data_IF_723641693404
#
_entry.id   IF_723641693404
#
_cell.length_a   1.000
_cell.length_b   1.000
_cell.length_c   1.000
_cell.angle_alpha   90.00
_cell.angle_beta   90.00
_cell.angle_gamma   90.00
#
_symmetry.space_group_name_H-M   'P 1'
#
loop_
_entity.id
_entity.type
_entity.pdbx_description
1 polymer ?
#
# COMPACT_ATOMS: atom_id res chain seq x y z
N UNK A 1 -34.84 -23.24 56.65
CA UNK A 1 -33.76 -21.68 56.79
C UNK A 1 -33.65 -20.75 55.43
N UNK A 2 -34.40 -19.90 55.22
CA UNK A 2 -34.25 -19.11 54.59
C UNK A 2 -33.52 -17.61 54.50
N UNK A 3 -32.19 -17.57 54.50
CA UNK A 3 -31.38 -16.49 54.57
C UNK A 3 -32.19 -15.15 53.48
N UNK A 4 -32.51 -14.44 54.58
CA UNK A 4 -33.48 -13.51 54.42
C UNK A 4 -31.95 -12.11 53.70
N UNK A 5 -31.46 -12.39 52.46
CA UNK A 5 -30.11 -11.77 51.75
C UNK A 5 -31.04 -9.92 52.16
N UNK A 6 -29.90 -9.22 52.87
CA UNK A 6 -29.77 -8.00 53.02
C UNK A 6 -30.36 -7.19 52.06
N UNK A 7 -30.78 -5.99 51.91
CA UNK A 7 -31.77 -5.02 50.79
C UNK A 7 -30.05 -4.66 50.25
N UNK A 8 -29.14 -4.96 51.04
CA UNK A 8 -27.76 -4.52 50.00
C UNK A 8 -26.99 -5.84 49.10
N UNK A 9 -27.58 -7.22 49.55
CA UNK A 9 -27.34 -8.25 48.53
C UNK A 9 -28.60 -7.69 47.21
N UNK A 10 -29.75 -7.30 47.47
CA UNK A 10 -30.16 -7.26 46.37
C UNK A 10 -29.86 -5.90 45.43
N UNK A 11 -29.53 -4.99 46.40
CA UNK A 11 -29.11 -3.68 45.46
C UNK A 11 -27.57 -4.05 44.68
N UNK A 12 -26.45 -4.92 44.95
CA UNK A 12 -24.98 -5.50 43.75
C UNK A 12 -25.80 -6.60 43.46
N UNK A 13 -26.90 -7.23 43.60
CA UNK A 13 -27.34 -8.78 42.54
C UNK A 13 -27.35 -8.04 41.49
N UNK A 14 -28.52 -6.53 41.56
CA UNK A 14 -29.19 -6.02 40.40
C UNK A 14 -27.97 -5.00 39.57
N UNK A 15 -27.03 -4.54 40.17
CA UNK A 15 -25.88 -3.66 39.50
C UNK A 15 -25.34 -4.92 39.07
N UNK A 16 -24.68 -5.79 39.41
CA UNK A 16 -24.00 -6.94 38.22
C UNK A 16 -24.53 -7.43 37.20
N UNK A 17 -26.40 -7.55 37.16
CA UNK A 17 -27.17 -7.94 36.33
C UNK A 17 -26.85 -6.23 35.34
N UNK A 18 -27.38 -5.68 35.98
CA UNK A 18 -27.27 -4.81 34.52
C UNK A 18 -25.75 -4.51 34.07
N UNK A 19 -24.99 -4.89 34.90
CA UNK A 19 -23.33 -4.43 34.29
C UNK A 19 -22.90 -5.60 33.01
N UNK A 20 -23.30 -6.72 33.40
CA UNK A 20 -23.32 -8.00 32.92
C UNK A 20 -24.08 -7.90 31.02
N UNK A 21 -25.64 -7.25 31.79
CA UNK A 21 -26.52 -6.42 30.54
C UNK A 21 -25.42 -5.88 29.40
N UNK A 22 -24.86 -5.08 30.19
CA UNK A 22 -24.41 -3.86 29.53
C UNK A 22 -22.74 -4.21 28.62
N UNK A 23 -22.31 -5.46 29.45
CA UNK A 23 -21.08 -6.01 29.10
C UNK A 23 -21.81 -6.65 27.56
N UNK A 24 -22.67 -7.12 27.56
CA UNK A 24 -23.26 -8.28 26.96
C UNK A 24 -23.83 -7.58 25.59
N UNK A 25 -24.50 -6.59 25.25
CA UNK A 25 -24.88 -5.78 24.98
C UNK A 25 -23.70 -4.88 23.87
N UNK A 26 -22.77 -4.75 24.86
CA UNK A 26 -21.69 -3.73 24.10
C UNK A 26 -20.83 -5.03 23.56
N UNK A 27 -20.57 -6.19 24.01
CA UNK A 27 -20.24 -7.17 22.52
C UNK A 27 -20.52 -7.72 21.63
N UNK A 28 -21.98 -7.47 21.53
CA UNK A 28 -23.02 -8.25 21.01
C UNK A 28 -23.09 -6.73 19.65
N UNK A 29 -23.32 -5.54 20.50
CA UNK A 29 -23.13 -4.44 19.20
C UNK A 29 -21.69 -4.32 18.41
N UNK A 30 -20.45 -4.38 19.31
CA UNK A 30 -19.06 -4.56 18.74
C UNK A 30 -19.16 -5.85 18.16
N UNK A 31 -20.06 -6.88 17.84
CA UNK A 31 -20.04 -7.99 17.20
C UNK A 31 -20.40 -8.39 16.13
N UNK A 32 -21.75 -8.26 16.34
CA UNK A 32 -22.19 -7.63 15.14
C UNK A 32 -21.60 -7.03 13.77
N UNK A 33 -20.90 -5.99 14.66
CA UNK A 33 -20.30 -5.39 12.75
C UNK A 33 -19.24 -6.20 12.44
N UNK A 34 -18.70 -6.88 13.53
CA UNK A 34 -17.56 -8.29 12.54
C UNK A 34 -17.79 -9.37 11.79
N UNK A 35 -19.20 -9.80 12.66
CA UNK A 35 -20.32 -10.73 11.92
C UNK A 35 -20.12 -11.01 10.69
N UNK A 36 -21.08 -9.87 10.64
CA UNK A 36 -21.78 -8.89 9.17
C UNK A 36 -21.01 -8.57 8.02
N UNK A 37 -19.75 -8.05 8.47
CA UNK A 37 -18.71 -8.16 7.44
C UNK A 37 -18.29 -9.42 7.24
N UNK A 38 -17.88 -10.46 7.91
CA UNK A 38 -17.53 -12.14 7.51
C UNK A 38 -18.72 -12.19 6.74
N UNK A 39 -19.87 -12.15 7.16
CA UNK A 39 -20.86 -12.69 6.46
C UNK A 39 -20.88 -12.08 5.33
N UNK A 40 -20.73 -11.20 4.88
CA UNK A 40 -20.81 -10.37 3.66
C UNK A 40 -19.68 -10.74 2.57
N UNK A 41 -18.87 -10.64 3.13
CA UNK A 41 -17.61 -11.48 2.59
C UNK A 41 -17.55 -12.74 2.13
N UNK A 42 -17.62 -13.92 2.72
CA UNK A 42 -18.09 -15.17 2.94
C UNK A 42 -19.15 -15.29 1.46
N UNK A 43 -19.98 -14.72 1.70
CA UNK A 43 -21.03 -14.51 0.62
C UNK A 43 -20.97 -14.11 -0.48
N UNK A 44 -19.90 -13.23 -0.94
CA UNK A 44 -19.16 -12.82 -2.33
C UNK A 44 -17.99 -14.21 -2.59
N UNK A 45 -17.03 -14.77 -1.73
CA UNK A 45 -16.31 -16.17 -2.22
C UNK A 45 -17.34 -17.01 -2.35
N UNK A 46 -18.24 -17.36 -1.62
CA UNK A 46 -19.42 -18.31 -2.41
C UNK A 46 -20.06 -18.13 -3.86
N UNK A 47 -20.22 -16.67 -3.81
CA UNK A 47 -20.61 -16.46 -5.20
C UNK A 47 -19.33 -16.52 -6.82
N UNK A 48 -18.80 -16.77 -5.95
CA UNK A 48 -17.55 -16.59 -7.14
C UNK A 48 -17.24 -18.88 -7.85
N UNK A 49 -17.55 -19.19 -7.14
CA UNK A 49 -17.85 -20.56 -7.15
C UNK A 49 -16.46 -21.34 -7.06
N UNK A 50 -15.62 -20.57 -6.35
CA UNK A 50 -13.92 -20.67 -6.55
C UNK A 50 -13.71 -21.50 -5.61
N UNK A 51 -12.83 -22.93 -5.70
CA UNK A 51 -12.00 -23.57 -4.48
C UNK A 51 -11.36 -22.65 -3.65
N UNK A 52 -11.80 -23.14 -2.54
CA UNK A 52 -11.82 -22.33 -1.29
C UNK A 52 -9.98 -23.22 -0.85
N UNK A 53 -8.65 -22.42 -1.11
CA UNK A 53 -7.41 -22.69 -1.17
C UNK A 53 -7.31 -22.73 0.33
N UNK A 54 -8.25 -23.72 0.95
CA UNK A 54 -7.38 -23.85 2.68
C UNK A 54 -5.96 -23.97 3.22
N UNK A 55 -5.23 -24.18 2.24
CA UNK A 55 -3.96 -24.31 2.35
C UNK A 55 -2.79 -22.80 2.42
N UNK A 56 -3.33 -21.89 1.14
CA UNK A 56 -3.21 -20.94 1.00
C UNK A 56 -3.22 -20.30 2.44
N UNK A 57 -4.45 -20.17 2.12
CA UNK A 57 -5.49 -19.26 3.51
C UNK A 57 -4.81 -19.81 4.70
N UNK A 58 -4.31 -20.61 5.34
CA UNK A 58 -3.27 -21.22 6.35
C UNK A 58 -2.06 -20.74 6.13
N UNK A 59 -1.57 -20.56 5.01
CA UNK A 59 0.31 -20.27 5.23
C UNK A 59 -0.42 -18.51 5.33
N UNK A 60 -1.11 -18.33 4.42
CA UNK A 60 -0.96 -16.52 4.85
C UNK A 60 -1.49 -16.44 6.37
N UNK A 61 -2.37 -17.06 7.35
CA UNK A 61 -2.67 -16.91 8.17
C UNK A 61 -1.29 -17.47 9.32
N UNK A 62 -0.73 -18.04 9.21
CA UNK A 62 1.00 -18.37 9.88
C UNK A 62 1.52 -17.39 9.26
N UNK A 63 2.28 -16.99 8.33
CA UNK A 63 3.07 -15.78 7.57
C UNK A 63 2.76 -14.73 8.32
N UNK A 64 1.41 -14.42 8.54
CA UNK A 64 0.62 -12.76 9.28
C UNK A 64 1.12 -13.35 10.71
N UNK A 65 1.14 -14.29 11.45
CA UNK A 65 1.28 -14.52 12.88
C UNK A 65 2.91 -14.67 12.89
N UNK A 66 4.24 -14.84 12.13
CA UNK A 66 5.09 -14.24 12.17
C UNK A 66 5.80 -13.57 12.04
N UNK A 67 4.98 -12.40 10.97
CA UNK A 67 5.27 -10.92 10.96
C UNK A 67 5.27 -9.81 12.10
N UNK A 68 3.59 -10.47 12.86
CA UNK A 68 3.38 -9.80 14.00
C UNK A 68 4.68 -10.06 14.95
N UNK A 69 4.71 -11.56 15.06
CA UNK A 69 6.12 -11.95 16.50
C UNK A 69 7.10 -10.90 16.05
N UNK A 70 7.55 -11.17 14.25
CA UNK A 70 8.96 -10.35 14.36
C UNK A 70 8.80 -8.88 14.73
N UNK A 71 7.70 -8.06 14.64
CA UNK A 71 7.40 -6.79 15.21
C UNK A 71 6.93 -6.62 16.06
N UNK A 72 6.73 -7.40 17.23
CA UNK A 72 6.83 -7.33 18.52
C UNK A 72 8.33 -7.46 18.92
N UNK A 73 9.60 -8.26 18.02
CA UNK A 73 10.77 -8.17 18.65
C UNK A 73 11.85 -7.44 17.93
N UNK A 74 11.27 -7.09 17.31
CA UNK A 74 12.16 -5.71 15.95
C UNK A 74 12.31 -4.44 17.68
N UNK A 75 13.52 -3.96 17.33
CA UNK A 75 13.65 -2.65 18.18
C UNK A 75 13.23 -1.53 17.35
N UNK A 76 12.05 -0.68 18.27
CA UNK A 76 11.15 0.06 17.58
C UNK A 76 12.19 1.62 17.24
N UNK A 77 12.39 1.87 16.72
CA UNK A 77 12.87 3.34 15.89
C UNK A 77 12.09 4.55 16.58
N UNK A 78 10.72 4.44 16.71
CA UNK A 78 9.87 5.78 16.42
C UNK A 78 9.31 5.25 18.32
N UNK A 79 10.33 6.42 18.90
CA UNK A 79 9.10 6.98 20.27
C UNK A 79 8.31 8.30 19.91
N UNK A 80 7.00 7.90 19.88
CA UNK A 80 6.59 9.28 19.47
C UNK A 80 6.73 10.43 20.47
N UNK A 81 6.59 11.47 20.11
CA UNK A 81 6.50 12.73 21.32
C UNK A 81 6.29 12.32 22.35
N UNK A 82 4.56 11.67 22.09
CA UNK A 82 4.09 11.40 23.60
C UNK A 82 4.68 10.21 24.45
N UNK A 83 6.18 9.81 24.02
CA UNK A 83 6.62 9.00 25.17
C UNK A 83 5.88 7.23 25.09
N UNK A 84 4.61 7.19 23.67
CA UNK A 84 4.04 5.74 23.52
C UNK A 84 4.73 5.00 22.57
N UNK A 85 5.35 4.20 21.91
CA UNK A 85 5.53 3.30 21.24
C UNK A 85 4.12 3.03 20.32
N UNK A 86 4.33 4.16 19.15
CA UNK A 86 3.28 3.85 18.01
C UNK A 86 2.88 2.34 17.74
N UNK A 87 2.04 2.04 17.34
CA UNK A 87 2.13 0.61 17.00
C UNK A 87 3.04 0.77 15.29
N UNK A 88 3.43 -0.67 14.67
CA UNK A 88 4.39 -0.76 13.43
C UNK A 88 3.10 -0.55 12.17
N UNK A 89 2.97 0.34 11.35
CA UNK A 89 2.36 0.62 10.37
C UNK A 89 2.41 -0.62 9.35
N UNK A 90 1.15 -0.72 8.61
CA UNK A 90 1.07 -2.46 7.50
C UNK A 90 0.59 -1.42 6.22
N UNK A 91 1.64 -1.63 5.51
CA UNK A 91 1.50 -1.44 4.00
C UNK A 91 1.12 -2.05 2.85
N UNK A 92 0.26 -1.99 2.35
CA UNK A 92 0.03 -2.85 0.87
C UNK A 92 1.04 -2.91 -0.15
N UNK A 93 1.60 -3.43 -0.83
CA UNK A 93 2.50 -2.67 -2.34
C UNK A 93 1.77 -3.31 -3.43
N UNK A 94 1.43 -3.04 -4.18
CA UNK A 94 1.06 -3.37 -5.51
C UNK A 94 1.46 -2.97 -6.89
N UNK A 95 1.64 -3.55 -7.29
CA UNK A 95 2.78 -3.15 -8.58
C UNK A 95 2.33 -4.63 -9.70
N UNK A 96 2.33 -4.69 -10.89
CA UNK A 96 3.01 -5.33 -12.02
C UNK A 96 4.47 -6.08 -11.72
N UNK A 97 4.53 -6.95 -12.71
CA UNK A 97 5.92 -7.27 -12.98
C UNK A 97 7.40 -6.67 -13.43
N UNK A 98 7.13 -5.60 -14.12
CA UNK A 98 7.71 -4.41 -14.35
C UNK A 98 7.90 -3.50 -13.26
N UNK A 99 7.24 -3.74 -11.92
CA UNK A 99 7.40 -2.36 -10.78
C UNK A 99 8.67 -2.89 -9.84
N UNK A 100 9.02 -4.07 -9.95
CA UNK A 100 10.35 -4.66 -9.10
C UNK A 100 9.91 -4.94 -7.92
N UNK A 101 8.55 -4.72 -7.12
CA UNK A 101 8.75 -4.57 -5.99
C UNK A 101 9.63 -5.60 -5.42
N UNK A 102 10.03 -6.67 -4.99
CA UNK A 102 10.73 -7.25 -4.46
C UNK A 102 12.29 -6.47 -4.34
N UNK A 103 12.94 -5.87 -5.40
CA UNK A 103 13.89 -5.32 -5.72
C UNK A 103 13.85 -3.81 -5.00
N UNK A 104 12.49 -3.26 -4.94
CA UNK A 104 12.36 -2.31 -4.08
C UNK A 104 12.38 -2.31 -2.53
N UNK A 105 11.92 -3.26 -2.18
CA UNK A 105 11.89 -3.85 -0.87
C UNK A 105 12.91 -4.55 -0.43
N UNK A 106 13.74 -5.19 -1.02
CA UNK A 106 14.98 -5.29 -0.61
C UNK A 106 15.87 -3.94 -0.63
N UNK A 107 15.83 -3.29 -1.21
CA UNK A 107 16.14 -1.79 -1.15
C UNK A 107 16.52 -1.25 0.19
N UNK A 108 15.05 -1.25 0.71
CA UNK A 108 14.77 -0.83 0.99
C UNK A 108 14.54 -1.19 2.47
N UNK A 109 16.28 -2.12 2.86
CA UNK A 109 16.66 -3.26 3.94
C UNK A 109 15.21 -3.80 4.40
N UNK A 110 14.15 -4.60 3.51
CA UNK A 110 12.90 -5.24 4.01
C UNK A 110 13.64 -6.64 3.90
N UNK A 111 13.49 -7.40 5.48
CA UNK A 111 13.83 -8.47 5.81
C UNK A 111 12.41 -9.59 5.37
N UNK A 112 12.56 -10.68 4.17
CA UNK A 112 11.65 -11.26 3.61
C UNK A 112 11.34 -12.37 4.92
N UNK A 113 10.36 -12.14 5.35
CA UNK A 113 9.28 -13.21 7.07
C UNK A 113 9.28 -14.73 6.18
N UNK A 114 9.15 -14.71 5.38
CA UNK A 114 8.57 -16.48 4.74
C UNK A 114 9.02 -16.19 3.40
N UNK A 115 10.67 -17.66 3.60
CA UNK A 115 11.10 -18.01 2.18
C UNK A 115 10.38 -18.94 1.89
N UNK A 116 9.87 -18.81 0.32
CA UNK A 116 9.61 -20.19 -0.08
C UNK A 116 10.33 -21.76 0.18
N UNK A 117 9.45 -22.66 0.54
CA UNK A 117 10.49 -23.72 1.15
C UNK A 117 10.92 -24.62 -0.20
N UNK A 118 10.48 -24.15 -1.32
CA UNK A 118 11.08 -24.59 -3.04
C UNK A 118 10.46 -23.52 -3.62
N UNK A 119 10.83 -24.02 -5.12
CA UNK A 119 10.76 -22.86 -6.09
C UNK A 119 9.51 -22.93 -6.94
N UNK A 120 8.75 -24.31 -6.41
CA UNK A 120 7.45 -24.26 -6.84
C UNK A 120 6.30 -23.92 -5.72
N UNK A 121 6.92 -23.79 -4.84
CA UNK A 121 6.03 -22.97 -3.61
C UNK A 121 5.98 -21.68 -3.92
N UNK A 122 7.14 -20.98 -4.21
CA UNK A 122 6.78 -19.79 -4.70
C UNK A 122 6.08 -19.20 -5.94
N UNK A 123 5.74 -19.67 -6.99
CA UNK A 123 4.78 -19.92 -8.06
C UNK A 123 3.35 -20.02 -7.65
N UNK A 124 3.27 -21.62 -7.14
CA UNK A 124 1.79 -22.06 -6.00
C UNK A 124 1.36 -21.71 -5.38
N UNK A 125 1.02 -20.28 -4.68
CA UNK A 125 -0.04 -20.56 -3.34
C UNK A 125 -0.66 -19.54 -2.92
N UNK A 126 0.14 -18.34 -2.36
CA UNK A 126 0.23 -17.25 -1.88
C UNK A 126 0.53 -16.06 -2.80
N UNK A 127 -0.66 -14.91 -2.74
CA UNK A 127 -0.35 -13.72 -3.63
C UNK A 127 -0.08 -12.80 -2.84
N UNK A 128 0.44 -12.92 -1.39
CA UNK A 128 0.72 -12.19 -0.36
C UNK A 128 2.10 -12.58 0.00
N UNK A 129 3.44 -11.92 0.12
CA UNK A 129 4.44 -12.26 0.86
C UNK A 129 4.92 -10.99 1.76
N UNK A 130 4.89 -11.09 2.67
CA UNK A 130 5.18 -9.83 3.81
C UNK A 130 7.08 -9.81 4.20
N UNK A 131 7.21 -8.41 4.42
CA UNK A 131 8.62 -8.31 4.22
C UNK A 131 8.57 -7.26 5.30
N UNK A 132 9.75 -7.01 6.62
CA UNK A 132 9.31 -6.77 7.61
C UNK A 132 11.03 -5.44 7.05
N UNK A 133 10.51 -3.92 8.03
CA UNK A 133 11.51 -3.38 7.63
C UNK A 133 11.76 -2.87 8.92
N UNK A 134 12.98 -1.55 9.31
CA UNK A 134 12.70 -1.04 10.61
C UNK A 134 11.76 0.11 10.85
N UNK A 135 10.97 0.51 9.91
CA UNK A 135 9.98 1.02 10.21
C UNK A 135 8.49 0.82 9.89
N UNK A 136 8.22 0.08 8.99
CA UNK A 136 6.89 -0.93 8.61
C UNK A 136 6.76 -1.99 8.52
N UNK A 137 6.13 -2.64 8.15
CA UNK A 137 5.53 -4.12 7.49
C UNK A 137 5.12 -3.95 6.05
N UNK A 138 5.52 -3.99 5.34
CA UNK A 138 4.99 -4.17 3.87
C UNK A 138 4.68 -5.51 3.57
N UNK A 139 3.47 -5.69 3.09
CA UNK A 139 2.76 -6.89 1.71
C UNK A 139 3.04 -6.82 0.63
N UNK A 140 3.36 -6.83 0.12
CA UNK A 140 3.75 -7.53 -1.29
C UNK A 140 2.85 -8.10 -2.25
N UNK A 141 2.16 -7.91 -3.03
CA UNK A 141 1.07 -8.55 -3.67
C UNK A 141 2.31 -8.94 -5.11
N UNK A 142 1.83 -10.41 -4.96
CA UNK A 142 2.55 -10.95 -6.12
C UNK A 142 1.86 -10.52 -7.97
N UNK A 143 3.07 -10.01 -8.73
CA UNK A 143 2.51 -9.20 -9.95
C UNK A 143 1.05 -10.02 -10.81
N UNK A 144 1.09 -11.44 -10.21
CA UNK A 144 0.12 -12.26 -10.78
C UNK A 144 -1.64 -11.51 -10.57
N UNK A 145 -1.75 -10.98 -9.61
CA UNK A 145 -2.48 -10.45 -9.14
C UNK A 145 -3.11 -9.18 -10.13
N UNK A 146 -2.18 -8.61 -10.59
CA UNK A 146 -1.88 -7.08 -10.98
C UNK A 146 -2.23 -7.58 -12.81
N UNK A 147 -1.63 -8.19 -12.99
CA UNK A 147 -1.49 -8.73 -14.58
C UNK A 147 -2.96 -8.96 -15.12
N UNK A 148 -3.45 -9.44 -16.32
CA UNK A 148 -4.04 -9.91 -17.36
C UNK A 148 -4.93 -11.38 -16.33
N UNK A 149 -4.09 -12.29 -15.62
CA UNK A 149 -4.76 -13.07 -14.90
C UNK A 149 -5.63 -13.39 -13.64
N UNK A 150 -5.71 -11.83 -13.54
CA UNK A 150 -6.07 -10.91 -12.40
C UNK A 150 -7.48 -10.85 -12.14
N UNK A 151 -8.30 -11.38 -13.29
CA UNK A 151 -9.79 -11.85 -13.01
C UNK A 151 -10.10 -13.21 -12.91
N UNK A 152 -8.99 -14.20 -13.13
CA UNK A 152 -9.15 -15.59 -13.08
C UNK A 152 -9.84 -15.83 -11.70
N UNK A 153 -10.99 -16.88 -11.72
CA UNK A 153 -11.36 -16.93 -10.03
C UNK A 153 -10.86 -17.50 -9.25
N UNK A 154 -10.33 -17.91 -8.88
CA UNK A 154 -8.69 -18.95 -8.19
C UNK A 154 -7.81 -17.47 -7.76
N UNK A 155 -7.22 -16.76 -8.40
CA UNK A 155 -6.46 -15.46 -7.83
C UNK A 155 -7.51 -14.63 -7.44
N UNK A 156 -8.96 -14.30 -7.84
CA UNK A 156 -9.37 -13.45 -7.09
C UNK A 156 -9.91 -13.76 -5.48
N UNK A 157 -10.60 -14.92 -5.56
CA UNK A 157 -10.70 -15.63 -4.67
C UNK A 157 -9.89 -15.54 -3.24
N UNK A 158 -8.59 -16.02 -3.51
CA UNK A 158 -7.05 -15.87 -2.99
C UNK A 158 -6.98 -14.25 -2.24
N UNK A 159 -7.65 -13.71 -3.25
CA UNK A 159 -7.15 -12.08 -2.56
C UNK A 159 -8.25 -11.57 -1.63
N UNK A 160 -9.34 -12.03 -2.07
CA UNK A 160 -10.26 -12.00 -1.20
C UNK A 160 -10.46 -12.54 -0.02
N UNK A 161 -10.52 -13.77 0.09
CA UNK A 161 -9.55 -14.64 1.29
C UNK A 161 -8.54 -14.10 2.00
N UNK A 162 -7.53 -13.48 1.41
CA UNK A 162 -6.29 -12.61 1.95
C UNK A 162 -6.49 -11.32 2.87
N UNK A 163 -7.93 -10.48 2.76
CA UNK A 163 -8.24 -9.33 2.80
C UNK A 163 -9.34 -9.85 4.29
N UNK A 164 -10.35 -11.16 4.32
CA UNK A 164 -10.67 -11.78 5.22
C UNK A 164 -9.40 -12.22 6.57
N UNK A 165 -8.23 -12.69 6.20
CA UNK A 165 -7.55 -13.50 7.31
C UNK A 165 -6.80 -11.88 7.63
N UNK A 166 -6.80 -10.92 7.41
CA UNK A 166 -6.55 -9.64 7.63
C UNK A 166 -7.40 -8.59 8.38
N UNK A 167 -8.39 -8.64 8.20
CA UNK A 167 -9.75 -8.05 9.02
C UNK A 167 -9.98 -8.73 10.38
N UNK A 168 -9.84 -10.18 10.02
CA UNK A 168 -10.04 -10.93 11.40
C UNK A 168 -8.72 -10.76 12.15
N UNK A 169 -7.82 -10.93 12.12
CA UNK A 169 -6.36 -10.70 13.03
C UNK A 169 -6.08 -9.13 13.09
N UNK A 170 -6.47 -8.24 12.88
CA UNK A 170 -6.75 -6.44 13.41
C UNK A 170 -7.58 -5.67 13.40
N UNK A 171 -8.31 -5.83 14.57
CA UNK A 171 -9.53 -5.15 14.83
C UNK A 171 -9.71 -3.60 14.53
N UNK A 172 -8.67 -2.66 14.69
CA UNK A 172 -9.06 -1.27 14.49
C UNK A 172 -8.29 -0.63 13.00
N UNK A 173 -7.04 -0.84 12.57
CA UNK A 173 -6.76 -0.65 11.24
C UNK A 173 -5.85 -2.00 10.68
N UNK A 174 -6.45 -2.24 10.02
CA UNK A 174 -5.80 -3.89 9.04
C UNK A 174 -4.50 -3.42 8.45
N UNK A 175 -4.61 -2.04 7.70
CA UNK A 175 -3.88 -1.52 6.91
C UNK A 175 -3.57 -0.19 7.08
N UNK A 176 -2.58 0.57 7.17
CA UNK A 176 -2.30 1.66 6.93
C UNK A 176 -1.77 2.72 6.27
N UNK A 177 -1.87 2.01 4.89
CA UNK A 177 -1.84 2.85 3.70
C UNK A 177 -1.73 1.84 2.53
N UNK A 178 -1.96 2.09 0.98
CA UNK A 178 -1.48 1.36 -0.13
C UNK A 178 -0.42 2.39 -0.80
N UNK A 179 0.45 1.61 -0.90
CA UNK A 179 1.46 1.91 -2.13
C UNK A 179 1.39 1.16 -3.66
N UNK A 180 0.95 2.16 -4.54
CA UNK A 180 0.84 1.80 -6.13
C UNK A 180 1.97 2.21 -6.38
N UNK A 181 2.84 0.95 -7.08
CA UNK A 181 4.08 1.16 -7.87
C UNK A 181 3.98 0.85 -9.48
N UNK A 182 4.44 1.60 -10.09
CA UNK A 182 4.36 1.95 -11.65
C UNK A 182 5.89 1.81 -11.97
N UNK A 183 6.17 0.84 -13.02
CA UNK A 183 7.56 1.15 -13.36
C UNK A 183 7.93 2.28 -14.26
N UNK A 184 9.25 3.10 -13.96
CA UNK A 184 9.63 3.93 -15.66
C UNK A 184 9.89 3.63 -16.61
N UNK A 185 10.18 2.22 -16.98
CA UNK A 185 10.35 2.09 -17.84
C UNK A 185 9.19 1.62 -18.79
N UNK A 186 7.72 1.16 -18.19
CA UNK A 186 6.69 1.01 -18.65
C UNK A 186 6.14 2.38 -18.90
N UNK A 187 6.20 3.07 -17.86
CA UNK A 187 5.75 4.82 -18.45
C UNK A 187 6.13 5.28 -19.81
N UNK A 188 7.56 4.90 -20.21
CA UNK A 188 8.46 5.18 -21.48
C UNK A 188 7.76 4.37 -22.83
N UNK A 189 7.67 3.72 -22.54
CA UNK A 189 7.49 2.46 -23.30
C UNK A 189 5.61 1.75 -23.80
N UNK A 190 5.26 1.81 -23.14
CA UNK A 190 3.44 1.85 -22.95
C UNK A 190 2.95 2.51 -23.38
N UNK A 191 1.62 2.62 -24.53
CA UNK A 191 0.90 3.40 -24.97
C UNK A 191 -0.11 3.85 -23.78
N UNK A 192 -1.29 4.34 -23.93
CA UNK A 192 -2.59 4.52 -23.02
C UNK A 192 -3.21 3.68 -23.11
N UNK A 193 -3.24 2.61 -24.36
CA UNK A 193 -3.71 1.32 -24.29
C UNK A 193 -3.87 0.42 -23.55
N UNK A 194 -2.44 0.22 -23.10
CA UNK A 194 -1.89 -0.75 -22.13
C UNK A 194 -1.57 -0.14 -20.77
N UNK A 195 -1.64 1.39 -20.76
CA UNK A 195 -1.20 1.61 -18.72
C UNK A 195 -2.70 1.96 -18.87
N UNK A 196 -3.90 2.25 -19.15
CA UNK A 196 -5.40 2.18 -18.79
C UNK A 196 -5.94 1.21 -18.00
N UNK A 197 -5.73 0.11 -18.77
CA UNK A 197 -6.16 -1.42 -18.28
C UNK A 197 -5.50 -1.83 -16.96
N UNK A 198 -3.97 -1.20 -16.79
CA UNK A 198 -2.97 -1.65 -15.83
C UNK A 198 -3.60 -1.04 -14.34
N UNK A 199 -3.69 0.31 -14.27
CA UNK A 199 -4.31 1.38 -13.57
C UNK A 199 -5.51 0.60 -13.14
N UNK A 200 -6.75 0.20 -13.78
CA UNK A 200 -7.94 -0.40 -13.12
C UNK A 200 -7.42 -1.06 -12.86
N UNK A 201 -7.07 -2.43 -13.24
CA UNK A 201 -6.96 -3.43 -12.15
C UNK A 201 -6.33 -3.26 -11.15
N UNK A 202 -5.46 -2.21 -10.78
CA UNK A 202 -4.86 -1.67 -9.64
C UNK A 202 -5.96 -0.72 -8.64
N UNK A 203 -6.49 -0.15 -9.71
CA UNK A 203 -8.04 0.43 -9.34
C UNK A 203 -8.70 -0.20 -8.62
N UNK A 204 -9.26 -1.65 -9.07
CA UNK A 204 -10.11 -2.81 -8.44
C UNK A 204 -9.45 -3.30 -7.06
N UNK A 205 -8.23 -3.81 -7.48
CA UNK A 205 -7.89 -3.82 -5.67
C UNK A 205 -7.75 -2.96 -5.16
N UNK A 206 -7.54 -2.28 -4.89
CA UNK A 206 -7.40 -0.97 -3.75
C UNK A 206 -9.29 -0.63 -3.15
N UNK A 207 -9.83 -0.61 -4.59
CA UNK A 207 -11.47 -0.42 -4.11
C UNK A 207 -11.82 -1.53 -3.43
N UNK A 208 -11.75 -2.66 -3.87
CA UNK A 208 -11.96 -4.26 -3.05
C UNK A 208 -11.27 -4.62 -2.00
N UNK A 209 -9.86 -3.79 -1.31
CA UNK A 209 -9.54 -3.39 -0.15
C UNK A 209 -10.05 -2.63 0.93
N UNK A 210 -10.44 -1.40 -0.05
CA UNK A 210 -10.87 -0.03 0.90
C UNK A 210 -12.33 -1.05 1.29
N UNK A 211 -12.85 -1.63 0.53
CA UNK A 211 -14.73 -1.86 0.78
C UNK A 211 -14.72 -2.92 1.38
N UNK A 212 -13.50 -4.07 1.83
CA UNK A 212 -13.56 -5.35 2.41
C UNK A 212 -13.29 -5.04 4.09
N UNK A 213 -12.13 -3.89 4.16
CA UNK A 213 -11.54 -3.81 5.32
C UNK A 213 -12.75 -2.63 6.00
N UNK A 214 -13.32 -1.96 5.17
CA UNK A 214 -14.16 -1.03 5.10
C UNK A 214 -13.22 0.35 5.68
N UNK A 215 -12.16 0.72 4.74
CA UNK A 215 -11.05 1.98 5.05
C UNK A 215 -10.63 2.61 3.81
N UNK A 216 -11.00 3.71 4.32
CA UNK A 216 -10.48 4.71 3.66
C UNK A 216 -9.09 5.32 3.65
N UNK A 217 -8.08 4.32 2.74
CA UNK A 217 -6.74 3.89 2.88
C UNK A 217 -6.12 5.15 2.24
N UNK A 218 -5.01 5.81 3.20
CA UNK A 218 -3.73 6.96 2.00
C UNK A 218 -3.43 5.86 0.82
N UNK A 219 -3.17 6.34 -0.22
CA UNK A 219 -2.39 6.05 -1.78
C UNK A 219 -1.61 6.89 -1.86
N UNK A 220 -0.35 5.82 -2.45
CA UNK A 220 1.00 6.76 -2.69
C UNK A 220 1.23 5.93 -4.44
N UNK A 221 1.80 6.71 -5.15
CA UNK A 221 1.51 6.84 -5.84
C UNK A 221 3.54 6.29 -6.22
N UNK A 222 3.52 5.52 -6.55
CA UNK A 222 5.57 5.63 -6.85
C UNK A 222 6.06 4.97 -7.89
N UNK A 223 6.91 5.68 -8.39
CA UNK A 223 7.46 5.13 -9.52
C UNK A 223 9.02 4.34 -9.56
N UNK A 224 8.95 3.07 -9.87
CA UNK A 224 9.79 2.53 -9.66
C UNK A 224 11.15 2.40 -10.67
N UNK A 225 11.85 1.74 -10.60
CA UNK A 225 12.95 1.68 -11.79
C UNK A 225 14.07 2.27 -12.51
N UNK A 226 14.01 3.39 -11.70
CA UNK A 226 14.47 4.57 -11.97
C UNK A 226 16.15 4.18 -12.64
N UNK A 227 16.74 3.49 -12.04
CA UNK A 227 18.01 2.90 -12.66
C UNK A 227 17.81 2.18 -13.53
N UNK A 228 17.12 1.67 -14.36
CA UNK A 228 16.97 1.22 -15.80
C UNK A 228 17.06 2.30 -17.13
N UNK A 229 16.66 3.69 -16.04
CA UNK A 229 16.81 4.89 -17.02
C UNK A 229 18.14 5.18 -17.65
N UNK A 230 18.83 5.34 -18.79
CA UNK A 230 20.11 6.26 -19.27
C UNK A 230 20.45 7.29 -18.74
N UNK A 231 21.58 6.93 -17.87
CA UNK A 231 22.18 7.96 -17.26
C UNK A 231 22.11 8.23 -15.73
N UNK A 232 21.05 7.16 -15.70
CA UNK A 232 21.06 6.96 -13.78
C UNK A 232 22.34 6.76 -13.25
N UNK A 233 23.01 5.77 -13.62
CA UNK A 233 24.79 5.08 -13.26
C UNK A 233 25.43 6.33 -13.05
N UNK A 234 25.65 6.95 -13.78
CA UNK A 234 26.34 8.53 -14.01
C UNK A 234 25.68 9.90 -12.71
N UNK A 235 24.39 9.84 -12.89
CA UNK A 235 23.72 10.93 -11.70
C UNK A 235 23.85 10.25 -10.68
N UNK A 236 23.67 8.96 -10.59
CA UNK A 236 23.58 8.69 -9.03
C UNK A 236 25.58 8.40 -8.67
N UNK A 237 26.64 8.25 -9.38
CA UNK A 237 28.15 8.57 -8.82
C UNK A 237 28.43 9.75 -8.88
N UNK A 238 27.25 10.93 -9.41
CA UNK A 238 27.68 11.96 -8.84
C UNK A 238 26.95 13.10 -7.74
N UNK A 239 25.87 12.44 -7.06
CA UNK A 239 25.50 12.33 -5.66
C UNK A 239 25.79 11.75 -4.70
N UNK A 240 25.89 12.65 -3.41
CA UNK A 240 26.70 12.20 -2.07
C UNK A 240 25.19 11.45 -2.14
N UNK A 241 25.71 10.33 -0.80
CA UNK A 241 24.77 9.63 0.22
C UNK A 241 23.80 9.94 0.44
N UNK A 242 23.79 11.20 0.96
CA UNK A 242 22.74 12.03 1.83
C UNK A 242 21.68 12.75 1.27
N UNK A 243 22.07 13.18 0.09
CA UNK A 243 20.97 12.91 -1.23
C UNK A 243 20.47 11.65 -1.21
N UNK A 244 20.98 11.13 -1.61
CA UNK A 244 20.34 9.45 -2.05
C UNK A 244 19.69 8.62 -1.18
N UNK A 245 19.57 8.93 -0.12
CA UNK A 245 19.02 8.55 0.89
C UNK A 245 17.81 9.58 0.72
N UNK A 246 17.43 10.96 0.46
CA UNK A 246 16.60 11.60 0.71
C UNK A 246 15.34 11.00 -0.31
N UNK A 247 14.38 11.07 0.09
CA UNK A 247 12.90 11.27 -0.70
C UNK A 247 12.90 11.37 -2.03
N UNK A 248 12.95 11.33 -3.57
CA UNK A 248 12.53 11.99 -4.67
C UNK A 248 10.97 12.13 -4.71
N UNK A 249 10.59 13.16 -4.46
CA UNK A 249 8.87 13.12 -4.88
C UNK A 249 8.32 14.68 -4.22
N UNK A 250 6.77 14.52 -4.27
CA UNK A 250 6.19 15.47 -3.95
C UNK A 250 5.03 14.88 -2.84
N UNK A 251 4.66 15.49 -1.95
CA UNK A 251 3.45 15.31 -0.91
C UNK A 251 1.96 16.32 -1.33
N UNK A 252 0.86 15.34 -1.36
CA UNK A 252 -0.63 16.29 -1.44
C UNK A 252 -0.22 16.95 -0.81
N UNK A 253 -0.61 18.61 -0.88
CA UNK A 253 -0.75 19.59 0.48
C UNK A 253 -1.96 19.45 1.62
N UNK A 254 -3.09 19.46 1.28
CA UNK A 254 -3.87 18.76 2.01
C UNK A 254 -4.85 17.23 1.32
N UNK A 255 -4.42 16.40 1.98
CA UNK A 255 -5.54 15.23 1.52
C UNK A 255 -6.64 15.00 1.72
N UNK A 256 -7.19 15.52 2.49
CA UNK A 256 -8.79 15.65 3.24
C UNK A 256 -9.56 17.02 2.31
N UNK A 257 -9.26 17.88 1.73
CA UNK A 257 -9.85 18.48 0.43
C UNK A 257 -10.78 17.59 -0.55
N UNK A 258 -11.86 18.05 -0.87
CA UNK A 258 -12.41 17.60 -1.69
C UNK A 258 -11.94 17.62 -2.87
N UNK A 259 -11.79 16.75 -4.18
CA UNK A 259 -11.06 17.05 -5.27
C UNK A 259 -11.49 18.56 -5.93
N UNK A 260 -10.89 19.38 -6.37
CA UNK A 260 -11.28 21.17 -6.78
C UNK A 260 -11.03 20.78 -8.39
N UNK A 261 -10.39 20.26 -8.55
CA UNK A 261 -9.91 19.60 -9.98
C UNK A 261 -9.96 17.86 -10.37
N UNK A 262 -9.66 18.05 -11.80
CA UNK A 262 -9.33 16.65 -12.40
C UNK A 262 -8.05 15.79 -12.03
N UNK A 263 -7.82 14.90 -11.63
CA UNK A 263 -6.82 14.09 -11.38
C UNK A 263 -5.38 14.00 -11.82
N UNK A 264 -5.83 14.31 -13.23
CA UNK A 264 -4.78 14.50 -14.23
C UNK A 264 -3.87 16.36 -14.01
N UNK A 265 -4.72 17.56 -13.43
CA UNK A 265 -4.40 18.44 -13.61
C UNK A 265 -3.66 18.68 -11.52
N UNK A 266 -4.37 17.30 -10.89
CA UNK A 266 -3.54 17.23 -9.76
C UNK A 266 -2.32 16.58 -9.70
N UNK A 267 -1.84 15.50 -10.74
CA UNK A 267 -0.87 15.63 -11.19
C UNK A 267 0.09 16.41 -11.68
N UNK A 268 0.29 16.94 -12.18
CA UNK A 268 0.71 18.39 -12.76
C UNK A 268 1.25 18.98 -11.25
N UNK A 269 0.33 19.17 -10.38
CA UNK A 269 0.42 19.81 -9.21
C UNK A 269 1.70 19.29 -8.50
N UNK A 270 1.55 17.89 -8.47
CA UNK A 270 2.59 17.24 -7.87
C UNK A 270 3.94 16.78 -8.58
N UNK A 271 3.75 17.08 -9.48
CA UNK A 271 5.05 16.92 -10.50
C UNK A 271 6.00 18.14 -10.62
N UNK A 272 5.53 19.48 -11.10
CA UNK A 272 5.76 20.41 -11.28
C UNK A 272 6.86 21.15 -10.33
N UNK A 273 6.98 20.55 -8.80
CA UNK A 273 8.08 20.68 -7.87
C UNK A 273 9.52 20.08 -8.07
N UNK A 274 9.15 18.45 -8.40
CA UNK A 274 9.51 17.58 -9.27
C UNK A 274 10.60 18.02 -9.76
N UNK A 275 9.96 18.31 -11.11
CA UNK A 275 10.50 18.31 -12.52
C UNK A 275 11.79 20.31 -12.07
N UNK A 276 10.79 20.99 -11.28
CA UNK A 276 11.85 21.99 -10.92
C UNK A 276 12.83 22.03 -10.33
N UNK A 277 13.18 21.22 -9.19
CA UNK A 277 13.97 20.26 -9.11
C UNK A 277 15.00 19.60 -9.21
N UNK A 278 14.23 18.68 -10.25
CA UNK A 278 15.34 18.27 -10.97
C UNK A 278 16.57 18.93 -12.00
N UNK A 279 15.73 20.03 -12.77
CA UNK A 279 16.28 20.62 -13.34
C UNK A 279 17.23 21.48 -12.97
N UNK A 280 16.83 21.94 -11.35
CA UNK A 280 18.30 22.84 -10.60
C UNK A 280 19.37 21.97 -10.47
N UNK A 281 18.86 20.67 -10.35
CA UNK A 281 20.06 19.80 -10.09
C UNK A 281 20.50 19.09 -11.42
N UNK A 282 20.39 19.30 -12.25
CA UNK A 282 21.03 19.49 -14.05
C UNK A 282 21.74 20.03 -13.91
N UNK A 283 21.31 21.86 -13.76
CA UNK A 283 22.18 22.56 -13.66
C UNK A 283 23.60 23.21 -13.01
N UNK A 284 23.25 22.46 -11.88
CA UNK A 284 24.30 22.16 -10.77
C UNK A 284 25.57 20.65 -11.43
N UNK A 285 24.89 19.72 -11.73
CA UNK A 285 25.70 18.65 -11.96
C UNK A 285 25.93 18.93 -13.36
N UNK A 286 25.62 19.20 -14.40
CA UNK A 286 26.31 19.85 -15.37
C UNK A 286 27.78 20.86 -15.51
N UNK A 287 27.63 21.62 -14.16
CA UNK A 287 29.26 22.18 -14.17
C UNK A 287 30.08 21.66 -13.45
N UNK A 288 29.53 20.43 -12.68
CA UNK A 288 30.32 19.64 -11.79
C UNK A 288 31.28 19.03 -12.82
N UNK A 289 30.84 18.35 -13.85
CA UNK A 289 31.23 17.46 -14.60
C UNK A 289 31.64 17.85 -15.81
N UNK A 290 33.21 16.96 -15.81
CA UNK A 290 33.90 17.19 -16.70
C UNK A 290 33.81 17.07 -17.99
N UNK A 291 33.21 15.57 -18.37
CA UNK A 291 33.44 15.00 -19.85
C UNK A 291 31.82 15.30 -20.70
N UNK A 292 32.11 15.28 -21.92
CA UNK A 292 30.97 15.61 -22.44
C UNK A 292 29.36 14.60 -22.15
N UNK A 293 30.73 13.23 -22.33
CA UNK A 293 29.49 11.81 -22.23
C UNK A 293 28.72 12.16 -20.90
N UNK A 294 29.67 12.41 -19.49
CA UNK A 294 28.94 12.08 -18.39
C UNK A 294 27.33 13.54 -18.30
N UNK A 295 27.93 14.74 -18.99
CA UNK A 295 26.90 15.69 -18.95
C UNK A 295 25.77 15.74 -19.96
N UNK A 296 25.82 14.82 -21.25
CA UNK A 296 24.71 14.29 -21.76
C UNK A 296 23.82 13.03 -20.99
N UNK A 297 24.63 12.09 -20.86
CA UNK A 297 23.96 11.12 -19.42
C UNK A 297 23.39 11.77 -18.16
N UNK A 298 23.50 12.64 -17.84
CA UNK A 298 22.82 13.58 -16.47
C UNK A 298 21.61 14.19 -17.34
N UNK A 299 21.93 14.94 -18.40
CA UNK A 299 20.78 15.84 -19.08
C UNK A 299 19.84 14.49 -19.75
N UNK A 300 19.95 13.31 -20.50
CA UNK A 300 18.84 12.43 -20.85
C UNK A 300 18.26 11.67 -19.65
N UNK A 301 18.91 11.69 -18.51
CA UNK A 301 18.66 10.76 -17.35
C UNK A 301 17.03 12.18 -16.76
N UNK A 302 17.16 13.39 -16.86
CA UNK A 302 17.08 14.30 -16.05
C UNK A 302 15.29 14.44 -17.04
N UNK A 303 15.67 14.29 -18.66
CA UNK A 303 14.64 14.31 -19.41
C UNK A 303 13.75 13.15 -19.67
N UNK A 304 14.37 11.95 -19.45
CA UNK A 304 13.60 10.57 -19.33
C UNK A 304 12.92 10.72 -18.30
N UNK A 305 13.19 11.64 -17.23
CA UNK A 305 11.95 11.46 -16.05
C UNK A 305 11.02 12.53 -16.57
N UNK A 306 11.22 13.65 -16.91
CA UNK A 306 10.26 14.53 -17.37
C UNK A 306 9.18 14.11 -18.42
N UNK A 307 9.37 13.07 -19.35
CA UNK A 307 9.12 12.80 -20.40
C UNK A 307 8.34 11.74 -19.62
N UNK A 308 7.98 11.22 -18.84
CA UNK A 308 7.29 10.60 -17.80
C UNK A 308 5.82 10.94 -17.21
N UNK A 309 5.73 12.56 -17.60
CA UNK A 309 4.42 13.38 -17.11
C UNK A 309 3.11 13.13 -17.98
N UNK A 310 3.25 13.13 -18.86
CA UNK A 310 1.82 12.45 -19.81
C UNK A 310 1.51 10.94 -19.09
N UNK A 311 2.24 10.41 -19.45
CA UNK A 311 1.83 8.67 -19.36
C UNK A 311 1.37 8.30 -17.63
N UNK A 312 2.02 9.22 -16.71
CA UNK A 312 1.82 9.54 -15.20
C UNK A 312 0.06 9.89 -15.41
N UNK A 313 -0.22 11.16 -15.99
CA UNK A 313 -1.82 11.49 -15.65
C UNK A 313 -2.52 10.46 -16.21
N UNK A 314 -2.28 9.66 -17.75
CA UNK A 314 -3.43 8.27 -17.52
C UNK A 314 -3.28 7.65 -16.71
N UNK A 315 -2.32 7.11 -16.07
CA UNK A 315 -2.45 6.65 -14.51
C UNK A 315 -3.39 7.02 -13.64
N UNK A 316 -2.92 8.73 -13.02
CA UNK A 316 -3.76 9.04 -12.01
C UNK A 316 -5.08 9.10 -12.65
N UNK A 317 -5.32 9.36 -13.76
CA UNK A 317 -6.81 9.63 -14.06
C UNK A 317 -7.42 8.34 -13.72
N UNK A 318 -7.06 7.30 -13.91
CA UNK A 318 -7.74 6.04 -14.13
C UNK A 318 -7.76 5.94 -12.74
N UNK A 319 -6.77 5.69 -11.46
CA UNK A 319 -6.64 5.17 -10.53
C UNK A 319 -7.23 6.14 -9.31
N UNK A 320 -7.13 7.75 -9.55
CA UNK A 320 -7.37 8.94 -9.20
C UNK A 320 -9.17 9.23 -9.29
N UNK A 321 -9.46 9.35 -10.33
CA UNK A 321 -10.59 10.14 -10.42
C UNK A 321 -12.17 8.79 -9.73
N UNK A 322 -12.89 9.99 -9.62
CA UNK A 322 -14.20 9.22 -9.27
C UNK A 322 -15.02 8.97 -10.12
N UNK A 323 -15.31 7.60 -10.21
CA UNK A 323 -15.71 6.62 -11.17
C UNK A 323 -17.20 6.47 -10.71
N UNK A 324 -18.58 7.49 -11.18
CA UNK A 324 -19.71 7.40 -11.44
C UNK A 324 -20.52 7.67 -9.46
N UNK A 325 -21.51 7.74 -9.90
CA UNK A 325 -22.43 8.09 -8.80
C UNK A 325 -22.28 7.12 -7.34
N UNK A 326 -21.28 7.59 -6.56
CA UNK A 326 -21.27 6.79 -5.32
C UNK A 326 -19.99 6.36 -4.94
N UNK A 327 -19.24 6.38 -6.04
CA UNK A 327 -17.37 5.90 -5.72
C UNK A 327 -16.86 6.99 -5.44
N UNK A 328 -16.15 6.82 -3.96
CA UNK A 328 -14.78 7.85 -3.57
C UNK A 328 -14.21 7.52 -4.14
N UNK A 329 -13.35 9.00 -5.06
CA UNK A 329 -11.77 8.98 -5.21
C UNK A 329 -10.94 8.83 -4.20
N UNK A 330 -9.75 8.02 -4.26
CA UNK A 330 -8.96 7.50 -3.22
C UNK A 330 -8.31 8.49 -2.72
N UNK A 331 -7.71 8.31 -1.74
CA UNK A 331 -7.06 9.16 -1.06
C UNK A 331 -5.31 9.48 -1.54
N UNK A 332 -5.50 10.15 -2.26
CA UNK A 332 -3.95 10.37 -2.88
C UNK A 332 -2.73 11.08 -2.21
N UNK A 333 -2.17 10.52 -1.84
CA UNK A 333 -0.82 11.54 -0.55
C UNK A 333 0.37 11.48 -1.30
N UNK A 334 0.81 11.18 -2.13
CA UNK A 334 2.00 11.38 -3.14
C UNK A 334 2.43 11.02 -4.37
N UNK A 335 3.18 11.77 -4.48
CA UNK A 335 3.75 11.20 -5.70
C UNK A 335 5.99 10.74 -5.50
N UNK A 336 5.96 9.83 -5.90
CA UNK A 336 7.64 9.44 -5.37
C UNK A 336 8.54 8.48 -6.86
N UNK A 337 9.41 8.64 -6.69
CA UNK A 337 10.47 8.09 -7.57
C UNK A 337 11.35 7.19 -7.16
N UNK A 338 11.66 6.02 -7.43
CA UNK A 338 12.99 5.14 -6.65
C UNK A 338 13.66 4.45 -7.35
N UNK A 339 14.57 4.13 -7.03
CA UNK A 339 15.44 3.02 -8.06
C UNK A 339 16.32 2.02 -6.69
N UNK A 340 15.67 0.61 -7.16
CA UNK A 340 16.18 -0.18 -6.99
C UNK A 340 17.25 -0.38 -7.06
N UNK A 341 17.93 -1.38 -5.53
CA UNK A 341 19.97 -1.41 -5.78
C UNK A 341 19.47 -3.09 -6.80
N UNK A 342 20.82 -3.35 -7.59
CA UNK A 342 21.14 -4.13 -8.06
C UNK A 342 22.89 -4.09 -7.87
N UNK A 343 22.70 -5.64 -8.65
CA UNK A 343 24.48 -6.14 -8.55
C UNK A 343 25.32 -5.29 -9.76
N UNK A 344 24.55 -4.30 -10.55
CA UNK A 344 25.57 -3.47 -11.63
C UNK A 344 25.19 -1.83 -11.06
N UNK A 345 24.46 -1.75 -10.36
CA UNK A 345 23.84 0.07 -9.64
C UNK A 345 23.17 -0.52 -8.44
N UNK A 346 23.69 0.79 -7.51
CA UNK A 346 23.41 0.85 -6.38
C UNK A 346 21.79 1.69 -6.32
N UNK A 347 21.02 1.23 -5.26
CA UNK A 347 19.65 1.63 -5.65
C UNK A 347 19.64 3.49 -4.71
N UNK A 348 18.41 3.76 -5.13
CA UNK A 348 18.28 5.62 -4.53
C UNK A 348 17.11 6.14 -4.34
N UNK A 349 16.69 7.21 -3.64
CA UNK A 349 15.42 7.69 -2.94
C UNK A 349 14.60 6.86 -2.47
N UNK A 350 15.08 5.87 -1.88
CA UNK A 350 14.32 4.38 -0.53
C UNK A 350 14.19 5.04 0.72
N UNK A 351 15.12 5.21 1.32
CA UNK A 351 15.54 5.16 2.84
C UNK A 351 14.34 5.92 3.28
N UNK A 352 14.12 7.49 2.97
CA UNK A 352 13.32 8.83 3.10
C UNK A 352 11.72 7.60 3.24
N UNK A 353 11.44 7.76 1.93
CA UNK A 353 10.08 6.98 2.04
C UNK A 353 9.68 6.21 2.63
N UNK A 354 10.38 5.03 2.89
CA UNK A 354 9.92 4.01 3.72
C UNK A 354 10.45 4.37 5.47
N UNK A 355 11.40 5.02 6.15
CA UNK A 355 11.38 5.50 7.12
C UNK A 355 10.75 6.62 7.60
N UNK A 356 10.62 7.41 7.01
CA UNK A 356 10.03 9.03 7.19
C UNK A 356 8.40 9.22 6.43
N UNK A 357 8.72 9.34 5.38
CA UNK A 357 7.15 9.59 4.75
C UNK A 357 6.07 8.51 4.83
N UNK A 358 5.95 7.20 4.63
CA UNK A 358 4.99 5.99 4.52
C UNK A 358 4.44 6.32 6.17
N UNK A 359 5.39 5.90 7.33
CA UNK A 359 5.38 5.73 8.85
C UNK A 359 4.35 6.59 9.28
N UNK A 360 5.07 8.32 9.05
CA UNK A 360 4.15 9.59 9.36
C UNK A 360 2.87 9.61 9.17
N UNK A 361 2.23 8.80 8.22
CA UNK A 361 0.45 8.91 7.67
C UNK A 361 -0.19 7.94 8.47
N UNK A 362 0.48 7.23 9.49
CA UNK A 362 -0.26 5.90 10.27
C UNK A 362 -1.88 6.55 10.41
N UNK A 363 -1.64 7.64 11.67
CA UNK A 363 -3.05 8.04 11.86
C UNK A 363 -4.28 8.67 11.06
N UNK A 364 -4.04 8.88 9.35
CA UNK A 364 -4.50 9.44 8.50
C UNK A 364 -5.88 8.65 8.08
N UNK A 365 -5.29 6.80 8.26
CA UNK A 365 -6.38 6.14 7.89
C UNK A 365 -8.00 6.57 8.71
N UNK A 366 -8.95 6.55 7.84
CA UNK A 366 -10.38 6.42 8.68
C UNK A 366 -11.24 5.19 8.27
N UNK A 367 -11.89 5.05 9.27
CA UNK A 367 -13.39 4.10 8.83
C UNK A 367 -13.85 4.58 8.00
N UNK A 368 -13.91 3.59 6.61
CA UNK A 368 -14.85 3.98 5.52
C UNK A 368 -16.72 3.40 5.69
N UNK A 369 -17.72 3.97 4.93
CA UNK A 369 -18.92 3.45 4.70
C UNK A 369 -18.41 2.83 3.55
N UNK A 370 -19.20 2.00 3.34
CA UNK A 370 -19.71 0.71 2.12
C UNK A 370 -20.26 1.69 1.08
N UNK A 371 -19.52 1.32 0.03
CA UNK A 371 -19.97 1.90 -1.35
C UNK A 371 -21.38 1.71 -2.03
N UNK A 372 -21.87 2.48 -2.34
CA UNK A 372 -23.53 2.06 -2.34
C UNK A 372 -23.93 0.80 -3.77
N UNK A 373 -22.77 0.87 -4.47
CA UNK A 373 -22.80 -0.17 -5.83
C UNK A 373 -22.28 -1.31 -5.49
N UNK A 374 -22.22 -1.50 -4.23
CA UNK A 374 -21.47 -2.65 -4.15
C UNK A 374 -22.52 -4.16 -3.72
N UNK A 375 -23.86 -3.49 -3.10
CA UNK A 375 -25.09 -4.49 -3.12
C UNK A 375 -25.64 -4.83 -4.12
N UNK A 376 -25.58 -4.34 -5.45
CA UNK A 376 -26.20 -4.79 -6.82
C UNK A 376 -24.75 -5.64 -7.27
N UNK A 377 -24.77 -7.41 -6.93
CA UNK A 377 -24.26 -8.24 -8.11
C UNK A 377 -25.81 -8.05 -9.04
N UNK A 378 -25.22 -8.20 -10.18
CA UNK A 378 -26.32 -8.10 -11.46
C UNK A 378 -25.49 -9.06 -12.53
N UNK A 379 -25.87 -9.74 -13.49
CA UNK A 379 -25.04 -11.20 -13.89
C UNK A 379 -23.40 -10.37 -14.90
#
# INVERSE_FOLDING_TARGET
MTALLSPTHFFWALLALCLLGFVLLYAMVHDAGRSARRRGLLRRIETLDAPVDDAAVGALRESMAQARQALRQAPRPLRSSHGRAAPVPWFLFLGDAAADLPGLLSTAQGERLAQPRTQTDAIDANCWRWWLTGALAAIEIHPVAVGDASHAPRTRALWLQALLALAERRDRLPLNGVVMCVSASELLQADAEELRPLAARMRRLLDEAGDTLRLQLPVYLVITGLEHLTGYATLRGALPPEVLAQALGHRVPDPFAAPGAPAGERLDALFDPIATQLQGLRMALLREQPGAAARLAIHGFVEAVLELQPALREVAEVLFEGHGKGSRAPRWRGLYFTAAASDASGGAFVTDLFERFLPADQPLVRPGRPSPNTATGAP
#
